data_IF_796876072641
#
_entry.id   IF_796876072641
#
_cell.length_a   1.000
_cell.length_b   1.000
_cell.length_c   1.000
_cell.angle_alpha   90.00
_cell.angle_beta   90.00
_cell.angle_gamma   90.00
#
_symmetry.space_group_name_H-M   'P 1'
#
loop_
_entity.id
_entity.type
_entity.pdbx_description
1 polymer ?
#
# COMPACT_ATOMS: atom_id res chain seq x y z
N UNK A 1 -77.75 -59.36 62.11
CA UNK A 1 -78.38 -58.38 61.00
C UNK A 1 -77.43 -57.00 61.04
N UNK A 2 -76.92 -56.96 62.76
CA UNK A 2 -76.48 -55.46 62.46
C UNK A 2 -74.75 -55.51 61.97
N UNK A 3 -74.15 -56.70 61.53
CA UNK A 3 -72.89 -56.40 60.92
C UNK A 3 -72.95 -56.39 58.93
N UNK A 4 -73.97 -56.69 58.52
CA UNK A 4 -74.63 -56.86 57.34
C UNK A 4 -75.09 -55.01 56.57
N UNK A 5 -75.36 -54.26 57.50
CA UNK A 5 -75.35 -52.87 57.77
C UNK A 5 -73.74 -52.16 58.02
N UNK A 6 -73.51 -52.69 58.59
CA UNK A 6 -72.21 -51.96 58.96
C UNK A 6 -70.93 -52.21 57.80
N UNK A 7 -70.82 -53.45 56.90
CA UNK A 7 -69.96 -53.57 55.85
C UNK A 7 -71.00 -52.87 54.41
N UNK A 8 -72.15 -52.53 54.87
CA UNK A 8 -72.58 -51.95 53.07
C UNK A 8 -72.27 -50.49 53.40
N UNK A 9 -72.35 -50.21 54.74
CA UNK A 9 -72.25 -48.60 54.79
C UNK A 9 -70.65 -48.13 54.73
N UNK A 10 -69.69 -49.35 54.90
CA UNK A 10 -68.48 -49.15 54.62
C UNK A 10 -67.83 -49.08 53.19
N UNK A 11 -68.74 -49.79 52.45
CA UNK A 11 -68.43 -50.24 50.74
C UNK A 11 -68.59 -48.96 50.34
N UNK A 12 -70.00 -48.50 50.93
CA UNK A 12 -70.35 -47.18 49.85
C UNK A 12 -69.48 -46.19 50.10
N UNK A 13 -69.56 -45.93 51.40
CA UNK A 13 -67.74 -44.73 52.05
C UNK A 13 -66.91 -44.86 51.09
N UNK A 14 -66.16 -46.29 50.87
CA UNK A 14 -65.30 -46.36 50.19
C UNK A 14 -65.41 -46.05 48.22
N UNK A 15 -66.60 -46.29 47.85
CA UNK A 15 -67.11 -46.17 46.59
C UNK A 15 -67.93 -44.22 46.07
N UNK A 16 -67.79 -43.68 47.73
CA UNK A 16 -68.00 -41.95 47.07
C UNK A 16 -66.90 -42.03 47.43
N UNK A 17 -65.79 -42.17 48.05
CA UNK A 17 -64.70 -41.55 48.14
C UNK A 17 -63.63 -42.11 47.02
N UNK A 18 -63.67 -42.99 46.13
CA UNK A 18 -63.36 -43.09 45.23
C UNK A 18 -63.74 -42.55 43.95
N UNK A 19 -65.14 -42.00 43.98
CA UNK A 19 -65.60 -41.43 42.87
C UNK A 19 -65.56 -39.96 43.09
N UNK A 20 -65.10 -39.24 44.44
CA UNK A 20 -65.09 -38.03 45.00
C UNK A 20 -63.55 -37.92 44.79
N UNK A 21 -62.60 -38.68 44.90
CA UNK A 21 -61.16 -38.78 44.22
C UNK A 21 -61.02 -38.68 42.72
N UNK A 22 -61.64 -39.88 42.03
CA UNK A 22 -61.61 -39.79 40.30
C UNK A 22 -61.86 -38.03 40.17
N UNK A 23 -63.53 -37.59 40.51
CA UNK A 23 -63.41 -36.20 39.94
C UNK A 23 -62.98 -35.30 40.53
N UNK A 24 -62.00 -35.29 41.43
CA UNK A 24 -61.01 -34.46 41.62
C UNK A 24 -59.95 -34.31 40.77
N UNK A 25 -59.92 -35.93 40.28
CA UNK A 25 -58.49 -35.55 39.23
C UNK A 25 -59.09 -35.61 37.67
N UNK A 26 -60.08 -35.73 37.71
CA UNK A 26 -60.42 -35.72 36.16
C UNK A 26 -61.10 -33.62 36.15
N UNK A 27 -61.18 -33.38 37.01
CA UNK A 27 -61.61 -32.15 37.19
C UNK A 27 -60.63 -30.78 37.41
N UNK A 28 -59.50 -31.49 37.29
CA UNK A 28 -58.07 -30.43 37.43
C UNK A 28 -58.32 -29.54 35.75
N UNK A 29 -58.63 -28.57 36.16
CA UNK A 29 -58.77 -27.38 34.98
C UNK A 29 -57.33 -27.45 33.97
N UNK A 30 -56.86 -27.99 32.77
CA UNK A 30 -56.18 -27.89 32.27
C UNK A 30 -56.06 -26.60 32.02
N UNK A 31 -54.94 -26.38 32.39
CA UNK A 31 -54.25 -24.45 32.48
C UNK A 31 -55.35 -23.94 30.68
N UNK A 32 -55.68 -23.43 30.31
CA UNK A 32 -56.13 -23.10 29.35
C UNK A 32 -55.11 -21.79 28.58
N UNK A 33 -54.61 -21.59 29.24
CA UNK A 33 -53.68 -20.21 29.04
C UNK A 33 -52.51 -21.00 28.15
N UNK A 34 -51.98 -22.49 28.19
CA UNK A 34 -50.87 -23.05 27.59
C UNK A 34 -50.44 -22.83 25.97
N UNK A 35 -51.48 -22.52 25.43
CA UNK A 35 -51.10 -22.57 23.69
C UNK A 35 -51.30 -21.29 23.33
N UNK A 36 -51.92 -20.22 24.07
CA UNK A 36 -51.63 -19.06 24.39
C UNK A 36 -49.86 -18.38 24.15
N UNK A 37 -50.01 -19.03 25.54
CA UNK A 37 -48.48 -18.56 26.01
C UNK A 37 -47.71 -19.34 25.07
N UNK A 38 -47.73 -20.59 24.48
CA UNK A 38 -46.38 -20.92 23.80
C UNK A 38 -47.16 -19.88 22.11
N UNK A 39 -47.92 -19.59 21.86
CA UNK A 39 -47.98 -18.65 20.20
C UNK A 39 -47.59 -17.53 20.62
N UNK A 40 -47.78 -16.46 22.35
CA UNK A 40 -46.73 -15.16 22.50
C UNK A 40 -45.26 -15.58 22.67
N UNK A 41 -44.99 -16.46 23.09
CA UNK A 41 -43.50 -17.02 22.72
C UNK A 41 -43.38 -17.21 21.50
N UNK A 42 -43.71 -18.32 20.74
CA UNK A 42 -43.12 -18.47 19.37
C UNK A 42 -42.54 -16.79 18.73
N UNK A 43 -44.16 -15.69 18.32
CA UNK A 43 -44.15 -14.71 18.23
C UNK A 43 -42.45 -14.13 18.77
N UNK A 44 -42.21 -13.37 19.82
CA UNK A 44 -41.20 -13.15 20.52
C UNK A 44 -39.92 -14.02 19.84
N UNK A 45 -39.96 -15.17 19.91
CA UNK A 45 -39.14 -15.44 18.99
C UNK A 45 -38.48 -15.05 17.41
N UNK A 46 -39.88 -15.53 16.90
CA UNK A 46 -39.75 -14.54 15.45
C UNK A 46 -39.01 -13.65 15.28
N UNK A 47 -39.91 -12.29 16.18
CA UNK A 47 -39.13 -10.46 16.27
C UNK A 47 -37.91 -11.00 16.68
N UNK A 48 -37.83 -11.47 17.69
CA UNK A 48 -36.03 -11.39 18.27
C UNK A 48 -35.05 -12.13 16.95
N UNK A 49 -35.87 -13.36 16.44
CA UNK A 49 -34.87 -13.42 15.11
C UNK A 49 -34.70 -12.60 13.84
N UNK A 50 -35.93 -11.91 13.77
CA UNK A 50 -35.95 -11.04 12.92
C UNK A 50 -34.84 -10.00 13.17
N UNK A 51 -34.97 -9.15 14.50
CA UNK A 51 -33.91 -8.39 15.11
C UNK A 51 -32.84 -8.71 15.23
N UNK A 52 -32.40 -9.57 15.47
CA UNK A 52 -30.87 -10.23 15.02
C UNK A 52 -29.86 -10.13 14.05
N UNK A 53 -31.45 -10.98 13.06
CA UNK A 53 -30.63 -10.53 11.79
C UNK A 53 -30.72 -9.09 11.19
N UNK A 54 -31.11 -8.27 11.38
CA UNK A 54 -31.28 -7.09 11.22
C UNK A 54 -30.17 -6.43 11.39
N UNK A 55 -29.85 -6.78 13.33
CA UNK A 55 -28.05 -6.22 13.88
C UNK A 55 -27.28 -7.06 12.55
N UNK A 56 -27.00 -7.94 12.59
CA UNK A 56 -25.79 -8.58 12.04
C UNK A 56 -25.73 -8.43 10.62
N UNK A 57 -26.49 -7.89 9.87
CA UNK A 57 -26.41 -6.90 8.48
C UNK A 57 -26.43 -5.80 8.52
N UNK A 58 -26.69 -5.17 9.71
CA UNK A 58 -26.12 -3.57 9.72
C UNK A 58 -24.38 -3.83 10.43
N UNK A 59 -24.47 -4.56 11.26
CA UNK A 59 -22.79 -4.90 11.68
C UNK A 59 -22.41 -5.57 10.28
N UNK A 60 -22.35 -6.21 9.38
CA UNK A 60 -22.07 -6.80 8.06
C UNK A 60 -21.43 -4.97 6.91
N UNK A 61 -22.53 -4.59 7.36
CA UNK A 61 -22.43 -3.38 6.19
C UNK A 61 -21.08 -2.33 7.01
N UNK A 62 -21.28 -2.34 8.58
CA UNK A 62 -20.82 -1.22 8.93
C UNK A 62 -19.16 -1.82 8.85
N UNK A 63 -18.90 -2.87 8.73
CA UNK A 63 -17.39 -3.88 8.83
C UNK A 63 -17.59 -3.94 6.59
N UNK A 64 -17.79 -4.29 6.17
CA UNK A 64 -17.61 -3.94 5.09
C UNK A 64 -17.39 -2.44 4.60
N UNK A 65 -17.84 -1.68 4.84
CA UNK A 65 -17.61 0.28 5.40
C UNK A 65 -16.36 0.30 5.33
N UNK A 66 -16.02 0.09 6.90
CA UNK A 66 -14.76 0.37 7.74
C UNK A 66 -13.54 -0.63 7.00
N UNK A 67 -13.58 -1.65 6.21
CA UNK A 67 -12.80 -2.41 5.36
C UNK A 67 -12.37 -1.78 4.19
N UNK A 68 -13.41 -1.01 3.71
CA UNK A 68 -13.07 -0.30 2.41
C UNK A 68 -12.55 1.22 2.34
N UNK A 69 -12.39 2.08 3.73
CA UNK A 69 -12.30 2.91 4.30
C UNK A 69 -10.71 3.12 4.32
N UNK A 70 -10.24 1.67 5.05
CA UNK A 70 -9.00 1.35 5.66
C UNK A 70 -7.77 0.95 4.03
N UNK A 71 -8.77 0.05 3.27
CA UNK A 71 -8.39 0.36 1.86
C UNK A 71 -7.72 1.19 1.19
N UNK A 72 -8.88 2.22 1.08
CA UNK A 72 -8.46 3.45 0.55
C UNK A 72 -7.82 4.21 1.28
N UNK A 73 -7.38 4.39 2.13
CA UNK A 73 -6.23 5.20 3.01
C UNK A 73 -4.69 4.06 3.04
N UNK A 74 -4.71 2.49 2.85
CA UNK A 74 -4.00 2.41 2.44
C UNK A 74 -3.35 2.54 0.73
N UNK A 75 -4.17 2.72 0.12
CA UNK A 75 -3.50 2.75 -1.17
C UNK A 75 -3.43 4.46 -1.22
N UNK A 76 -3.98 5.05 -1.17
CA UNK A 76 -3.37 6.38 -0.91
C UNK A 76 -1.90 6.70 -0.19
N UNK A 77 -1.79 6.17 0.70
CA UNK A 77 -0.50 5.72 1.29
C UNK A 77 0.36 5.38 0.10
N UNK A 78 0.50 4.18 -0.07
CA UNK A 78 1.10 3.68 -1.09
C UNK A 78 1.40 4.40 -2.44
N UNK A 79 0.09 5.01 -3.11
CA UNK A 79 0.70 5.96 -3.82
C UNK A 79 1.61 7.11 -3.33
N UNK A 80 1.41 7.64 -2.41
CA UNK A 80 2.29 8.61 -2.03
C UNK A 80 3.93 8.47 -1.87
N UNK A 81 4.03 7.23 -1.18
CA UNK A 81 5.14 6.85 -1.35
C UNK A 81 5.97 6.42 -2.56
N UNK A 82 4.96 5.86 -3.33
CA UNK A 82 5.36 5.49 -4.68
C UNK A 82 6.04 7.11 -5.40
N UNK A 83 5.07 7.93 -5.55
CA UNK A 83 5.47 9.37 -6.00
C UNK A 83 6.98 9.83 -5.19
N UNK A 84 6.88 9.73 -3.83
CA UNK A 84 7.92 9.75 -3.23
C UNK A 84 9.33 9.42 -4.06
N UNK A 85 9.17 8.00 -3.83
CA UNK A 85 10.08 7.14 -4.31
C UNK A 85 10.65 7.52 -5.80
N UNK A 86 9.74 8.12 -6.68
CA UNK A 86 9.70 8.37 -8.05
C UNK A 86 10.69 9.65 -8.12
N UNK A 87 10.45 10.49 -6.88
CA UNK A 87 10.63 11.90 -6.72
C UNK A 87 12.50 11.76 -7.01
N UNK A 88 12.93 10.45 -5.67
CA UNK A 88 14.18 10.45 -5.24
C UNK A 88 14.90 9.76 -6.47
N UNK A 89 14.80 8.75 -7.52
CA UNK A 89 15.47 8.35 -8.66
C UNK A 89 15.41 9.45 -10.00
N UNK A 90 14.29 10.74 -9.65
CA UNK A 90 14.52 11.27 -10.39
C UNK A 90 15.39 12.06 -10.05
N UNK A 91 15.63 13.09 -9.23
CA UNK A 91 17.10 13.14 -8.66
C UNK A 91 18.02 12.70 -8.82
N UNK A 92 18.42 11.77 -8.41
CA UNK A 92 19.74 10.80 -8.45
C UNK A 92 19.68 10.65 -9.98
N UNK A 93 19.05 10.51 -11.01
CA UNK A 93 19.42 10.40 -12.06
C UNK A 93 20.25 11.57 -12.98
N UNK A 94 19.39 13.02 -12.42
CA UNK A 94 19.82 14.54 -12.79
C UNK A 94 21.21 14.19 -11.65
N UNK A 95 21.41 13.98 -10.66
CA UNK A 95 22.36 14.33 -10.56
C UNK A 95 23.84 13.67 -11.22
N UNK A 96 23.77 12.26 -11.13
CA UNK A 96 24.39 11.39 -12.17
C UNK A 96 24.51 12.10 -13.72
N UNK A 97 23.39 12.57 -14.33
CA UNK A 97 23.54 13.02 -15.60
C UNK A 97 24.59 14.08 -15.00
N UNK A 98 24.64 15.37 -14.19
CA UNK A 98 25.38 16.76 -13.86
C UNK A 98 26.78 15.99 -14.07
N UNK A 99 27.09 15.36 -12.71
CA UNK A 99 28.68 14.72 -12.43
C UNK A 99 28.65 14.15 -14.16
N UNK A 100 28.16 13.35 -14.64
CA UNK A 100 29.45 12.83 -15.91
C UNK A 100 29.81 14.16 -16.83
N UNK A 101 28.68 15.13 -17.06
CA UNK A 101 29.31 16.04 -18.04
C UNK A 101 30.10 16.58 -17.44
N UNK A 102 30.28 17.32 -15.65
CA UNK A 102 31.14 17.83 -15.19
C UNK A 102 32.88 16.85 -15.52
N UNK A 103 32.68 15.07 -15.16
CA UNK A 103 33.53 14.56 -15.75
C UNK A 103 34.09 14.24 -16.69
N UNK A 104 33.32 14.49 -17.98
CA UNK A 104 33.43 14.41 -19.55
C UNK A 104 34.00 15.89 -19.49
N UNK A 105 34.08 17.18 -18.98
CA UNK A 105 34.63 18.30 -19.60
C UNK A 105 35.50 18.03 -18.79
N UNK A 106 35.90 17.55 -17.90
CA UNK A 106 37.22 17.49 -17.00
C UNK A 106 38.30 16.39 -17.78
N UNK A 107 37.79 14.83 -18.47
CA UNK A 107 38.40 14.72 -19.19
C UNK A 107 39.01 14.96 -20.46
N UNK A 108 38.03 15.74 -21.04
CA UNK A 108 38.18 16.43 -22.28
C UNK A 108 39.44 17.66 -22.19
N UNK A 109 39.69 18.34 -20.90
CA UNK A 109 40.53 19.08 -20.60
C UNK A 109 41.87 18.31 -20.53
N UNK A 110 41.99 17.25 -19.55
CA UNK A 110 42.80 16.06 -19.67
C UNK A 110 43.56 15.24 -21.06
N UNK A 111 42.74 14.92 -21.55
CA UNK A 111 43.04 14.21 -23.13
C UNK A 111 43.92 15.93 -24.47
N UNK A 112 43.01 17.06 -23.93
CA UNK A 112 44.13 17.62 -24.53
C UNK A 112 45.36 18.18 -24.08
N UNK A 113 45.56 17.84 -23.03
CA UNK A 113 47.05 18.45 -22.28
C UNK A 113 47.79 17.26 -22.68
N UNK A 114 47.31 15.73 -22.37
CA UNK A 114 48.08 14.54 -22.70
C UNK A 114 48.59 14.50 -24.27
N UNK A 115 47.52 14.91 -25.56
CA UNK A 115 47.69 15.09 -26.62
C UNK A 115 49.21 16.00 -26.73
N UNK A 116 48.99 17.05 -26.20
CA UNK A 116 50.06 18.02 -26.21
C UNK A 116 51.52 17.92 -25.88
N UNK A 117 51.59 17.19 -24.71
CA UNK A 117 52.73 16.77 -24.33
C UNK A 117 53.07 15.36 -25.20
N UNK A 118 52.20 14.40 -25.82
CA UNK A 118 52.51 13.32 -26.58
C UNK A 118 53.10 13.57 -28.05
N UNK A 119 51.85 15.03 -28.51
CA UNK A 119 52.45 15.51 -29.91
C UNK A 119 53.32 16.53 -30.16
N UNK A 120 54.29 17.01 -28.61
CA UNK A 120 54.90 17.87 -28.97
C UNK A 120 56.05 17.56 -29.40
N UNK A 121 56.47 17.56 -30.88
CA UNK A 121 57.56 17.31 -31.29
C UNK A 121 58.65 17.56 -30.70
N UNK A 122 59.98 17.33 -30.52
CA UNK A 122 61.37 18.16 -30.24
C UNK A 122 61.75 19.28 -31.15
N UNK A 123 60.70 20.38 -30.99
CA UNK A 123 60.99 21.83 -31.47
C UNK A 123 62.41 21.88 -31.41
N UNK A 124 63.19 21.46 -32.72
CA UNK A 124 64.70 21.38 -32.96
C UNK A 124 65.15 20.18 -33.31
N UNK A 125 64.47 19.87 -34.58
CA UNK A 125 65.76 19.72 -35.91
C UNK A 125 66.86 20.77 -35.62
N UNK A 126 67.25 21.58 -34.93
CA UNK A 126 67.86 22.82 -34.81
C UNK A 126 68.61 22.78 -33.87
N UNK A 127 70.12 22.95 -33.84
CA UNK A 127 71.26 22.82 -32.91
C UNK A 127 70.46 23.26 -31.30
N UNK A 128 70.21 22.51 -30.74
CA UNK A 128 69.27 22.19 -29.15
C UNK A 128 68.64 21.72 -28.74
N UNK A 129 69.20 20.45 -28.91
CA UNK A 129 68.71 19.28 -28.40
C UNK A 129 68.21 19.48 -26.67
N UNK A 130 67.17 19.50 -26.28
CA UNK A 130 66.05 19.23 -25.06
C UNK A 130 66.64 18.26 -24.27
N UNK A 131 67.07 18.59 -23.05
CA UNK A 131 67.89 17.90 -22.40
C UNK A 131 67.08 16.59 -22.45
N UNK A 132 67.68 15.10 -22.19
CA UNK A 132 66.87 13.95 -21.85
C UNK A 132 65.94 13.76 -20.83
N UNK A 133 66.48 14.64 -19.66
CA UNK A 133 65.77 15.06 -18.31
C UNK A 133 64.71 15.56 -18.58
N UNK A 134 64.21 16.72 -19.34
CA UNK A 134 62.75 16.42 -19.93
C UNK A 134 62.24 15.98 -20.91
N UNK A 135 62.91 15.83 -21.77
CA UNK A 135 62.10 14.62 -22.55
C UNK A 135 61.41 13.25 -21.81
N UNK A 136 62.30 12.83 -20.64
CA UNK A 136 61.86 11.73 -19.56
C UNK A 136 60.74 12.21 -18.48
N UNK A 137 60.53 13.17 -18.58
CA UNK A 137 60.00 14.39 -17.57
C UNK A 137 58.25 14.22 -18.51
N UNK A 138 58.45 14.54 -19.71
CA UNK A 138 57.59 15.15 -20.04
C UNK A 138 56.31 13.64 -20.70
N UNK A 139 57.27 12.39 -20.83
CA UNK A 139 57.07 11.24 -20.78
C UNK A 139 56.46 10.28 -19.72
N UNK A 140 57.00 10.99 -18.49
CA UNK A 140 56.25 10.43 -17.46
C UNK A 140 54.49 11.00 -16.84
N UNK A 141 55.05 11.87 -17.08
CA UNK A 141 53.62 12.72 -17.17
C UNK A 141 52.74 12.39 -18.22
N UNK A 142 53.18 12.06 -19.87
CA UNK A 142 52.03 11.91 -20.71
C UNK A 142 51.34 10.39 -20.37
N UNK A 143 51.94 9.30 -18.84
CA UNK A 143 52.02 8.37 -18.81
C UNK A 143 50.81 8.35 -17.86
N UNK A 144 51.39 9.18 -16.78
CA UNK A 144 50.55 9.41 -15.56
C UNK A 144 48.94 10.07 -15.73
N UNK A 145 48.77 10.83 -17.07
CA UNK A 145 47.69 11.82 -18.00
C UNK A 145 46.64 10.32 -18.19
N UNK A 146 47.80 9.43 -19.19
CA UNK A 146 46.74 8.34 -19.69
C UNK A 146 46.45 7.44 -18.54
N UNK A 147 46.53 7.27 -17.35
CA UNK A 147 45.74 6.40 -16.64
C UNK A 147 45.20 6.99 -15.75
N UNK A 148 45.34 8.78 -16.05
CA UNK A 148 43.95 9.11 -15.17
C UNK A 148 42.55 9.46 -16.70
N UNK A 149 43.41 9.01 -17.26
CA UNK A 149 41.86 9.19 -18.59
C UNK A 149 41.34 7.74 -18.76
N UNK A 150 42.01 6.42 -18.23
CA UNK A 150 41.46 5.58 -18.03
C UNK A 150 40.00 5.46 -17.06
N UNK A 151 41.06 6.26 -15.51
CA UNK A 151 40.12 6.14 -14.89
C UNK A 151 38.99 6.97 -15.01
N UNK A 152 38.68 7.85 -15.20
CA UNK A 152 37.70 9.07 -15.82
C UNK A 152 36.93 8.46 -16.66
N UNK A 153 37.28 7.50 -17.78
CA UNK A 153 36.58 6.57 -18.76
C UNK A 153 35.66 5.59 -17.66
N UNK A 154 36.84 4.66 -16.87
CA UNK A 154 35.60 3.93 -16.16
C UNK A 154 34.52 4.01 -15.10
N UNK A 155 34.41 5.87 -14.91
CA UNK A 155 34.11 6.50 -13.97
C UNK A 155 32.69 7.04 -14.77
N UNK A 156 32.82 7.44 -16.15
CA UNK A 156 31.93 7.73 -17.43
C UNK A 156 31.38 6.27 -17.44
N UNK A 157 31.62 5.43 -17.97
CA UNK A 157 31.06 4.01 -17.62
C UNK A 157 30.17 3.67 -16.21
N UNK A 158 30.85 3.78 -15.41
CA UNK A 158 30.04 3.40 -13.94
C UNK A 158 28.93 4.49 -14.01
N UNK A 159 28.71 5.91 -14.53
CA UNK A 159 27.64 6.58 -14.42
C UNK A 159 26.79 6.64 -15.27
N UNK A 160 26.93 5.99 -16.22
CA UNK A 160 26.18 5.58 -17.14
C UNK A 160 25.58 4.31 -17.17
N UNK A 161 25.81 3.76 -16.09
CA UNK A 161 24.66 2.80 -15.50
C UNK A 161 24.41 3.22 -14.52
N UNK A 162 24.62 4.47 -13.62
CA UNK A 162 23.39 4.71 -12.36
C UNK A 162 22.59 5.64 -13.48
N UNK A 163 23.14 6.42 -14.64
CA UNK A 163 21.88 6.78 -15.19
C UNK A 163 20.70 5.68 -15.79
N UNK A 164 20.99 4.76 -15.98
CA UNK A 164 19.88 3.57 -16.57
C UNK A 164 19.38 2.84 -15.39
N UNK A 165 19.98 2.99 -14.55
CA UNK A 165 19.19 2.10 -13.30
C UNK A 165 17.84 3.14 -12.59
N UNK A 166 18.61 4.39 -12.83
CA UNK A 166 18.01 5.92 -12.49
C UNK A 166 16.38 5.34 -13.46
N UNK A 167 16.82 5.71 -14.41
CA UNK A 167 15.93 5.47 -15.90
C UNK A 167 14.89 4.48 -15.46
N UNK A 168 15.47 2.96 -15.34
CA UNK A 168 14.55 2.36 -15.23
C UNK A 168 14.02 2.44 -14.00
N UNK A 169 14.47 2.42 -12.57
CA UNK A 169 13.53 2.77 -11.42
C UNK A 169 12.26 3.50 -11.68
N UNK A 170 12.66 4.63 -12.81
CA UNK A 170 11.80 5.84 -12.47
C UNK A 170 10.41 5.56 -13.37
N UNK A 171 10.89 4.52 -14.31
CA UNK A 171 9.60 4.09 -15.27
C UNK A 171 8.96 3.12 -14.31
N UNK A 172 9.58 2.14 -13.99
CA UNK A 172 9.02 1.43 -12.99
C UNK A 172 8.16 1.99 -11.66
N UNK A 173 8.57 3.08 -10.79
CA UNK A 173 7.61 3.82 -10.00
C UNK A 173 6.62 4.37 -10.55
N UNK A 174 6.68 5.08 -11.81
CA UNK A 174 5.70 6.22 -12.33
C UNK A 174 4.37 4.93 -12.71
N UNK A 175 4.70 4.01 -13.41
CA UNK A 175 3.73 2.80 -13.71
C UNK A 175 3.46 2.01 -12.81
N UNK A 176 3.63 2.06 -11.64
CA UNK A 176 3.27 1.80 -9.83
C UNK A 176 2.37 3.06 -9.68
N UNK A 177 2.80 3.95 -9.84
CA UNK A 177 1.70 5.06 -9.40
C UNK A 177 0.55 5.44 -9.80
N UNK A 178 0.74 4.86 -11.51
CA UNK A 178 -0.69 5.48 -12.46
C UNK A 178 -1.30 3.84 -12.47
N UNK A 179 -0.47 2.64 -11.89
CA UNK A 179 -1.62 1.58 -11.67
C UNK A 179 -2.44 2.12 -10.24
N UNK A 180 -1.83 2.41 -9.08
CA UNK A 180 -2.39 2.77 -8.15
C UNK A 180 -3.54 3.61 -7.74
N UNK A 181 -3.47 5.48 -9.00
CA UNK A 181 -4.05 6.11 -8.85
C UNK A 181 -5.50 4.85 -9.49
N UNK A 182 -5.11 4.47 -10.65
CA UNK A 182 -6.52 4.03 -11.72
C UNK A 182 -7.12 2.96 -10.01
N UNK A 183 -6.28 2.33 -9.90
CA UNK A 183 -6.96 1.31 -8.80
C UNK A 183 -7.39 2.13 -7.64
N UNK A 184 -7.36 3.20 -7.31
CA UNK A 184 -8.31 4.18 -5.91
C UNK A 184 -9.61 4.33 -6.89
N UNK A 185 -9.39 4.86 -8.24
CA UNK A 185 -10.14 5.07 -9.08
C UNK A 185 -11.79 4.18 -8.87
N UNK A 186 -11.22 3.05 -9.28
CA UNK A 186 -12.20 1.87 -9.62
C UNK A 186 -12.73 0.90 -8.65
N UNK A 187 -11.96 0.59 -8.02
CA UNK A 187 -11.84 -0.04 -6.39
C UNK A 187 -12.90 0.77 -5.18
N UNK A 188 -12.18 2.32 -5.35
CA UNK A 188 -12.74 2.39 -3.94
C UNK A 188 -14.15 3.12 -3.72
N UNK A 189 -14.82 3.38 -4.64
CA UNK A 189 -16.13 3.49 -4.63
C UNK A 189 -16.09 4.98 -5.24
N UNK A 190 -16.71 5.82 -4.10
CA UNK A 190 -17.24 7.52 -4.70
C UNK A 190 -16.08 8.50 -3.89
N UNK A 191 -15.08 7.92 -2.97
CA UNK A 191 -14.49 8.68 -1.93
C UNK A 191 -12.84 8.36 -3.41
N UNK A 192 -12.71 7.26 -3.92
CA UNK A 192 -11.76 7.03 -4.77
C UNK A 192 -11.95 7.91 -6.40
N UNK A 193 -13.07 7.78 -6.42
CA UNK A 193 -13.70 9.09 -7.87
C UNK A 193 -12.95 10.45 -7.70
N UNK A 194 -13.83 11.15 -6.35
CA UNK A 194 -13.21 12.40 -5.58
C UNK A 194 -11.81 12.69 -5.91
N UNK A 195 -11.26 11.79 -4.83
CA UNK A 195 -10.06 11.66 -4.96
C UNK A 195 -8.93 11.79 -6.15
N UNK A 196 -9.45 10.99 -7.40
CA UNK A 196 -8.34 10.51 -8.28
C UNK A 196 -9.06 12.25 -9.27
N UNK A 197 -10.35 12.75 -9.06
CA UNK A 197 -10.59 14.06 -10.20
C UNK A 197 -9.58 15.26 -9.53
N UNK A 198 -9.47 15.50 -8.10
CA UNK A 198 -9.25 16.02 -7.30
C UNK A 198 -7.17 16.05 -7.49
N UNK A 199 -7.03 15.04 -7.29
CA UNK A 199 -5.54 14.62 -8.18
C UNK A 199 -5.38 15.23 -9.79
N UNK A 200 -6.02 14.91 -10.50
CA UNK A 200 -5.96 15.01 -11.94
C UNK A 200 -6.05 16.80 -12.14
N UNK A 201 -7.53 17.54 -11.43
CA UNK A 201 -7.42 18.88 -11.23
C UNK A 201 -6.02 19.71 -10.80
N UNK A 202 -5.41 19.09 -10.19
CA UNK A 202 -4.04 19.76 -10.08
C UNK A 202 -3.19 19.12 -10.57
N UNK A 203 -3.23 18.36 -11.34
CA UNK A 203 -1.82 18.12 -12.07
C UNK A 203 -1.81 18.54 -13.41
N UNK A 204 -3.32 19.10 -13.85
CA UNK A 204 -3.95 20.24 -15.13
C UNK A 204 -2.98 21.59 -14.49
N UNK A 205 -3.78 22.02 -13.47
CA UNK A 205 -3.40 23.38 -13.11
C UNK A 205 -1.70 23.54 -12.91
N UNK A 206 -1.08 22.74 -12.67
CA UNK A 206 0.86 22.89 -12.57
C UNK A 206 0.96 22.43 -13.86
N UNK A 207 0.70 21.71 -14.80
CA UNK A 207 1.00 22.05 -16.21
C UNK A 207 0.24 23.62 -16.89
N UNK A 208 -0.59 23.88 -16.42
CA UNK A 208 -0.85 25.10 -17.10
C UNK A 208 -0.38 26.09 -16.37
N UNK A 209 0.05 26.01 -15.42
CA UNK A 209 0.87 27.17 -14.92
C UNK A 209 2.37 27.61 -15.23
N UNK A 210 2.97 26.59 -15.90
CA UNK A 210 4.20 26.35 -16.28
C UNK A 210 5.20 26.29 -14.82
N UNK A 211 4.62 26.06 -13.86
CA UNK A 211 5.14 25.90 -12.65
C UNK A 211 5.68 24.57 -12.37
N UNK A 212 7.65 24.30 -12.34
CA UNK A 212 7.82 22.95 -12.32
C UNK A 212 8.02 22.44 -10.63
N UNK A 213 7.98 20.91 -10.84
CA UNK A 213 7.92 20.42 -9.77
C UNK A 213 8.67 21.23 -8.76
N UNK A 214 8.10 21.65 -7.49
CA UNK A 214 9.27 22.14 -6.50
C UNK A 214 9.96 20.83 -5.85
N UNK A 215 11.40 21.03 -6.31
CA UNK A 215 12.49 20.02 -6.13
C UNK A 215 12.35 19.78 -4.32
N UNK A 216 12.15 18.68 -3.37
CA UNK A 216 11.67 18.17 -2.53
C UNK A 216 12.96 18.27 -1.97
N UNK A 217 14.08 19.33 -2.13
CA UNK A 217 15.10 19.09 -1.64
C UNK A 217 14.79 18.51 -0.20
N UNK A 218 15.13 17.57 0.63
CA UNK A 218 15.03 17.35 1.81
C UNK A 218 16.32 18.07 3.10
N UNK A 219 15.30 18.69 3.83
CA UNK A 219 16.17 19.09 5.36
C UNK A 219 17.05 18.83 5.48
N UNK A 220 18.42 18.96 5.58
CA UNK A 220 19.14 17.94 6.46
C UNK A 220 18.84 17.99 7.93
#
# INVERSE_FOLDING_TARGET
MEDLLAWAIALSAVVAAAAAGYWFYAARPVRTGAPEQARRAELALREDRRAAARAAASLGRLTERRAGEARFELLKQKHRESVAIADKWYAHKHDALRTRRRVAAGLARISRRERRLAGAPGAGAGRGGAAPARRRGARAEARRLRRLIDDMDAVLRSLDEEIRLGAANLRDHNARTRRLKEHIRDDCGAEGRLWYARLEARTRRRLASGTPKPSRRGGR
#
